data_IF_975726092592
#
_entry.id   IF_975726092592
#
_cell.length_a   1.000
_cell.length_b   1.000
_cell.length_c   1.000
_cell.angle_alpha   90.00
_cell.angle_beta   90.00
_cell.angle_gamma   90.00
#
_symmetry.space_group_name_H-M   'P 1'
#
loop_
_entity.id
_entity.type
_entity.pdbx_description
1 polymer ?
#
# COMPACT_ATOMS: atom_id res chain seq x y z
N UNK A 1 2.93 9.04 31.49
CA UNK A 1 3.08 9.92 30.68
C UNK A 1 4.19 10.24 29.61
N UNK A 2 4.96 9.24 29.04
CA UNK A 2 5.67 8.87 28.45
C UNK A 2 6.00 7.73 27.20
N UNK A 3 4.77 7.12 27.42
CA UNK A 3 4.28 5.58 26.61
C UNK A 3 3.30 6.57 25.69
N UNK A 4 2.29 7.21 26.06
CA UNK A 4 1.12 7.55 24.89
C UNK A 4 1.99 8.27 23.71
N UNK A 5 3.21 9.24 23.80
CA UNK A 5 3.96 9.78 22.48
C UNK A 5 4.64 8.79 21.68
N UNK A 6 4.71 7.55 22.05
CA UNK A 6 5.40 6.49 20.90
C UNK A 6 4.42 5.93 20.07
N UNK A 7 2.60 6.30 20.04
CA UNK A 7 2.03 5.67 19.05
C UNK A 7 1.71 6.72 18.27
N UNK A 8 1.89 7.89 18.64
CA UNK A 8 2.10 9.03 17.70
C UNK A 8 3.08 9.37 16.79
N UNK A 9 4.28 8.31 17.09
CA UNK A 9 5.53 8.62 16.53
C UNK A 9 5.84 7.82 15.13
N UNK A 10 4.46 6.85 15.09
CA UNK A 10 4.63 6.32 13.20
C UNK A 10 3.73 7.36 12.01
N UNK A 11 3.57 8.92 12.76
CA UNK A 11 3.23 9.74 11.86
C UNK A 11 4.30 11.38 12.40
N UNK A 12 5.13 10.85 13.29
CA UNK A 12 5.71 12.55 14.43
C UNK A 12 6.71 11.66 14.83
N UNK A 13 7.62 11.14 14.53
CA UNK A 13 8.89 11.25 15.48
C UNK A 13 9.58 12.19 15.52
N UNK A 14 8.99 13.39 15.85
CA UNK A 14 9.54 14.68 16.21
C UNK A 14 10.49 13.98 17.19
N UNK A 15 12.00 14.16 16.08
CA UNK A 15 13.58 13.78 16.47
C UNK A 15 13.65 14.50 18.00
N UNK A 16 13.54 15.23 18.65
CA UNK A 16 13.51 15.34 19.71
C UNK A 16 14.87 14.87 20.08
N UNK A 17 16.28 14.58 19.83
CA UNK A 17 17.53 14.33 20.42
C UNK A 17 18.41 14.09 19.59
N UNK A 18 18.35 13.56 18.33
CA UNK A 18 19.39 13.73 17.63
C UNK A 18 19.64 14.76 17.18
N UNK A 19 20.42 16.13 17.83
CA UNK A 19 20.71 17.56 17.05
C UNK A 19 21.92 16.76 16.56
N UNK A 20 22.03 16.60 15.51
CA UNK A 20 22.81 17.06 14.74
C UNK A 20 23.50 18.48 14.81
N UNK A 21 24.36 18.46 15.89
CA UNK A 21 25.20 19.73 16.08
C UNK A 21 26.34 19.83 15.26
N UNK A 22 25.52 19.92 13.97
CA UNK A 22 27.05 20.39 12.72
C UNK A 22 26.35 21.70 12.07
N UNK A 23 25.81 22.46 12.72
CA UNK A 23 26.34 23.70 12.33
C UNK A 23 27.17 24.41 12.94
N UNK A 24 28.51 23.85 12.54
CA UNK A 24 29.79 24.76 12.91
C UNK A 24 29.37 25.72 11.68
N UNK A 25 29.43 27.08 12.48
CA UNK A 25 29.59 28.57 12.20
C UNK A 25 31.17 28.45 11.67
N UNK A 26 31.19 28.01 10.64
CA UNK A 26 32.71 28.15 10.35
C UNK A 26 32.65 29.36 9.79
N UNK A 27 33.42 30.64 10.22
CA UNK A 27 33.57 31.73 9.00
C UNK A 27 35.01 30.90 8.53
N UNK A 28 34.05 31.01 7.23
CA UNK A 28 34.71 30.48 6.05
C UNK A 28 35.11 31.56 5.42
N UNK A 29 36.15 32.43 4.64
CA UNK A 29 37.16 33.34 3.61
C UNK A 29 36.13 33.26 2.78
N UNK A 30 35.58 34.56 2.07
CA UNK A 30 35.27 34.18 1.04
C UNK A 30 35.47 33.95 -0.10
N UNK A 31 36.98 33.66 -0.14
CA UNK A 31 38.02 33.52 -1.45
C UNK A 31 38.05 32.29 -1.32
N UNK A 32 37.24 30.95 -1.03
CA UNK A 32 37.69 29.49 -1.19
C UNK A 32 36.82 28.82 -1.35
N UNK A 33 35.21 29.35 -1.93
CA UNK A 33 34.55 28.38 -1.68
C UNK A 33 34.67 27.84 -2.80
N UNK A 34 34.76 26.44 -3.61
CA UNK A 34 34.68 25.75 -4.88
C UNK A 34 33.76 26.42 -5.58
N UNK A 35 33.07 25.95 -6.91
CA UNK A 35 32.51 27.02 -7.80
C UNK A 35 31.26 25.58 -7.75
N UNK A 36 30.29 26.02 -7.29
CA UNK A 36 28.65 25.33 -6.50
C UNK A 36 28.27 25.41 -8.01
N UNK A 37 27.77 24.32 -8.76
CA UNK A 37 27.04 24.33 -9.82
C UNK A 37 25.67 24.03 -9.59
N UNK A 38 25.11 23.95 -8.23
CA UNK A 38 23.77 23.39 -8.04
C UNK A 38 23.09 25.22 -7.57
N UNK A 39 22.10 24.65 -7.56
CA UNK A 39 20.78 25.67 -7.15
C UNK A 39 20.67 25.52 -5.93
N UNK A 40 20.09 26.89 -5.09
CA UNK A 40 19.66 26.28 -3.83
C UNK A 40 18.80 25.45 -3.20
N UNK A 41 18.21 24.63 -4.19
CA UNK A 41 17.36 23.51 -4.05
C UNK A 41 17.85 22.55 -4.16
N UNK A 42 18.63 22.18 -5.41
CA UNK A 42 19.67 20.80 -5.24
C UNK A 42 20.56 20.70 -3.81
N UNK A 43 21.04 22.15 -3.73
CA UNK A 43 22.14 21.97 -2.55
C UNK A 43 21.44 21.18 -1.47
N UNK A 44 20.23 22.02 -1.27
CA UNK A 44 19.91 21.55 0.09
C UNK A 44 19.04 20.26 0.03
N UNK A 45 18.71 19.84 -1.19
CA UNK A 45 17.98 18.67 -1.16
C UNK A 45 18.68 17.17 -1.47
N UNK A 46 20.30 17.57 -1.51
CA UNK A 46 21.20 16.61 -2.00
C UNK A 46 21.93 16.65 -0.11
N UNK A 47 21.66 17.73 0.65
CA UNK A 47 21.79 17.18 1.95
C UNK A 47 20.84 16.59 2.52
N UNK A 48 19.22 17.02 2.48
CA UNK A 48 18.82 15.94 3.25
C UNK A 48 18.66 14.77 2.81
N UNK A 49 18.43 14.38 1.48
CA UNK A 49 18.26 13.41 1.13
C UNK A 49 19.91 12.42 1.73
N UNK A 50 20.96 13.07 1.77
CA UNK A 50 21.97 12.34 2.64
C UNK A 50 22.06 12.42 3.94
N UNK A 51 21.40 13.08 4.36
CA UNK A 51 21.77 12.91 6.46
C UNK A 51 20.17 11.60 6.57
N UNK A 52 19.30 11.95 5.74
CA UNK A 52 18.11 11.07 6.33
C UNK A 52 18.47 9.49 5.44
N UNK A 53 19.30 8.94 4.25
CA UNK A 53 19.85 7.74 3.95
C UNK A 53 21.08 7.24 4.97
N UNK A 54 21.82 7.72 5.62
CA UNK A 54 22.86 7.82 6.37
C UNK A 54 22.30 7.72 7.93
N UNK A 55 21.50 8.27 8.36
CA UNK A 55 20.54 8.13 10.04
C UNK A 55 19.15 6.84 9.61
N UNK A 56 18.60 6.83 9.04
CA UNK A 56 17.27 6.63 9.19
C UNK A 56 17.29 5.58 7.86
N UNK A 57 18.12 4.81 6.83
CA UNK A 57 18.18 3.96 6.09
C UNK A 57 18.71 2.18 6.77
N UNK A 58 17.79 1.34 6.22
CA UNK A 58 18.15 -0.24 7.01
C UNK A 58 19.33 -0.25 6.33
N UNK A 59 19.64 -0.03 5.25
CA UNK A 59 21.05 -0.51 4.35
C UNK A 59 22.01 0.99 4.50
N UNK A 60 21.88 1.06 5.36
CA UNK A 60 22.85 2.78 5.50
C UNK A 60 24.52 2.75 5.60
N UNK A 61 24.71 0.99 5.51
CA UNK A 61 25.88 0.84 5.58
C UNK A 61 26.23 0.51 4.59
N UNK A 62 25.26 -0.63 3.51
CA UNK A 62 25.70 -0.56 2.19
C UNK A 62 25.98 0.13 1.24
N UNK A 63 25.38 1.23 1.50
CA UNK A 63 25.58 2.39 0.14
C UNK A 63 26.25 3.44 1.40
N UNK A 64 27.12 3.05 2.06
CA UNK A 64 27.72 4.35 2.73
C UNK A 64 28.57 4.57 1.23
N UNK A 65 29.48 3.62 0.24
CA UNK A 65 30.36 4.60 -0.90
C UNK A 65 30.03 5.34 -1.51
N UNK A 66 27.95 4.80 -1.70
CA UNK A 66 27.57 5.42 -3.01
C UNK A 66 27.35 7.19 -2.48
N UNK A 67 26.73 7.20 -1.02
CA UNK A 67 26.46 8.52 -0.70
C UNK A 67 27.12 10.24 -0.67
N UNK A 68 28.16 10.04 -0.90
CA UNK A 68 29.11 11.04 -1.94
C UNK A 68 28.41 11.52 -3.28
N UNK A 69 27.47 10.94 -3.43
CA UNK A 69 27.14 11.08 -4.94
C UNK A 69 25.89 11.97 -4.99
N UNK A 70 25.72 11.94 -3.71
CA UNK A 70 24.75 13.18 -3.09
C UNK A 70 25.41 14.61 -2.75
N UNK A 71 26.43 14.87 -3.38
CA UNK A 71 27.26 15.86 -3.48
C UNK A 71 26.23 17.39 -3.47
N UNK A 72 26.37 18.33 -2.47
CA UNK A 72 24.86 19.58 -2.57
C UNK A 72 26.20 20.44 -3.29
N UNK A 73 27.23 20.58 -3.41
CA UNK A 73 27.90 21.48 -4.58
C UNK A 73 27.41 21.21 -6.41
N UNK A 74 27.51 20.09 -6.72
CA UNK A 74 27.50 19.18 -7.77
C UNK A 74 26.89 18.70 -8.32
N UNK A 75 25.54 17.95 -7.69
CA UNK A 75 24.87 16.73 -7.92
C UNK A 75 23.40 18.21 -8.19
N UNK A 76 22.82 17.75 -9.60
CA UNK A 76 22.18 18.59 -10.20
C UNK A 76 20.50 17.67 -10.14
N UNK A 77 20.47 16.19 -9.68
CA UNK A 77 19.38 15.26 -9.64
C UNK A 77 19.47 14.27 -8.19
N UNK A 78 19.20 15.49 -7.10
CA UNK A 78 19.16 14.20 -6.41
C UNK A 78 18.18 13.16 -5.94
N UNK A 79 17.32 13.36 -7.06
CA UNK A 79 16.08 12.67 -7.04
C UNK A 79 16.17 11.04 -7.43
N UNK A 80 17.25 11.22 -8.81
CA UNK A 80 17.91 9.91 -9.61
C UNK A 80 18.62 9.66 -8.89
N UNK A 81 20.02 10.53 -8.18
CA UNK A 81 20.44 9.66 -7.45
C UNK A 81 20.17 9.07 -6.94
N UNK A 82 19.33 9.02 -4.95
CA UNK A 82 18.66 8.43 -4.68
C UNK A 82 17.71 7.18 -4.95
N UNK A 83 17.23 7.05 -6.57
CA UNK A 83 16.96 6.03 -7.34
C UNK A 83 18.14 4.71 -7.38
N UNK A 84 19.21 5.70 -7.99
CA UNK A 84 20.27 5.00 -7.85
C UNK A 84 21.51 4.31 -7.19
N UNK A 85 20.98 4.88 -5.85
CA UNK A 85 21.79 4.18 -5.08
C UNK A 85 21.40 3.71 -3.85
N UNK A 86 20.30 3.05 -3.81
CA UNK A 86 19.58 2.23 -3.05
C UNK A 86 19.62 1.30 -2.94
N UNK A 87 19.55 0.04 -2.07
CA UNK A 87 20.47 -0.94 -1.81
C UNK A 87 20.24 -1.86 -3.25
N UNK A 88 21.46 -2.66 -3.78
CA UNK A 88 21.28 -3.42 -4.59
C UNK A 88 22.29 -5.40 -4.54
N UNK A 89 21.85 -6.09 -4.80
CA UNK A 89 22.93 -7.12 -4.93
C UNK A 89 22.93 -7.20 -5.99
N UNK A 90 24.36 -6.49 -6.43
CA UNK A 90 24.53 -6.84 -8.44
C UNK A 90 23.60 -6.08 -8.76
N UNK A 91 22.91 -6.95 -9.95
CA UNK A 91 22.13 -6.15 -10.97
C UNK A 91 20.61 -6.11 -10.72
N UNK A 92 20.46 -6.75 -8.86
CA UNK A 92 18.91 -7.17 -8.48
C UNK A 92 19.03 -5.68 -7.48
N UNK A 93 17.42 -5.10 -8.04
CA UNK A 93 17.35 -3.85 -6.79
C UNK A 93 16.62 -4.47 -5.54
N UNK A 94 16.92 -4.80 -4.18
CA UNK A 94 16.69 -5.04 -3.09
C UNK A 94 15.53 -4.17 -2.54
N UNK A 95 16.07 -2.69 -2.45
CA UNK A 95 14.94 -2.03 -2.14
C UNK A 95 14.64 -0.83 -3.25
N UNK A 96 13.03 -1.29 -3.34
CA UNK A 96 12.40 -0.60 -4.60
C UNK A 96 11.53 0.31 -4.51
N UNK A 97 11.30 0.86 -2.84
CA UNK A 97 10.24 1.90 -2.27
C UNK A 97 11.55 2.81 -1.83
N UNK A 98 12.17 2.96 -1.65
CA UNK A 98 12.75 4.12 -1.09
C UNK A 98 12.95 5.53 -2.40
N UNK A 99 12.50 6.56 -2.13
CA UNK A 99 11.80 8.03 -3.00
C UNK A 99 12.42 9.10 -2.29
N UNK A 100 12.77 10.01 -3.13
CA UNK A 100 12.89 11.33 -2.82
C UNK A 100 11.82 12.18 -4.07
N UNK A 101 10.93 12.77 -3.50
CA UNK A 101 10.69 13.54 -3.88
C UNK A 101 10.39 14.88 -3.65
N UNK A 102 10.48 16.23 -4.39
CA UNK A 102 9.97 17.56 -4.41
C UNK A 102 8.36 17.86 -4.60
N UNK A 103 7.26 17.09 -4.52
CA UNK A 103 6.11 16.87 -4.16
C UNK A 103 5.31 16.20 -2.52
N UNK A 104 6.01 16.55 -1.91
CA UNK A 104 5.83 15.49 -0.73
C UNK A 104 4.15 15.27 -0.19
N UNK A 105 3.74 16.70 -0.52
CA UNK A 105 2.25 17.18 -0.28
C UNK A 105 1.47 15.95 -1.01
N UNK A 106 1.55 16.29 -1.97
CA UNK A 106 0.56 15.11 -3.25
C UNK A 106 0.95 13.65 -2.79
N UNK A 107 2.45 13.01 -2.33
CA UNK A 107 2.65 11.86 -1.62
C UNK A 107 2.15 11.50 -0.55
N UNK A 108 1.77 12.43 0.18
CA UNK A 108 1.51 12.13 1.97
C UNK A 108 -0.49 11.81 1.81
N UNK A 109 -0.91 13.03 0.94
CA UNK A 109 -2.10 12.91 0.66
C UNK A 109 -2.42 11.42 -0.08
N UNK A 110 -2.03 11.26 -1.20
CA UNK A 110 -2.48 9.89 -1.55
C UNK A 110 -2.44 8.67 -0.60
N UNK A 111 -1.23 8.66 0.14
CA UNK A 111 -1.05 7.83 1.16
C UNK A 111 -2.28 8.05 1.98
N UNK A 112 -2.83 9.03 2.55
CA UNK A 112 -4.18 9.10 2.89
C UNK A 112 -5.53 9.04 2.43
N UNK A 113 -5.19 8.47 1.18
CA UNK A 113 -6.82 8.29 0.14
C UNK A 113 -7.35 9.26 -0.34
N UNK A 114 -6.51 10.69 -0.06
CA UNK A 114 -7.11 11.83 -0.82
C UNK A 114 -6.35 11.83 -2.45
N UNK A 115 -7.23 11.85 -3.34
CA UNK A 115 -6.48 12.26 -4.41
C UNK A 115 -7.83 12.96 -5.57
N UNK A 116 -6.80 13.47 -6.65
CA UNK A 116 -7.89 13.96 -7.73
C UNK A 116 -8.04 12.66 -8.91
N UNK A 117 -9.26 12.17 -8.37
CA UNK A 117 -9.75 10.95 -9.64
C UNK A 117 -10.73 11.17 -10.11
N UNK A 118 -10.84 9.79 -10.79
CA UNK A 118 -12.15 9.98 -11.45
C UNK A 118 -12.46 8.54 -10.75
N UNK A 119 -12.29 8.06 -9.67
CA UNK A 119 -12.53 6.65 -8.49
C UNK A 119 -12.84 5.40 -9.06
N UNK A 120 -11.79 5.27 -9.91
CA UNK A 120 -12.26 4.00 -10.78
C UNK A 120 -10.98 3.17 -10.68
N UNK A 121 -10.19 1.90 -10.51
CA UNK A 121 -9.56 1.46 -10.98
C UNK A 121 -9.32 0.43 -11.97
N UNK A 122 -8.62 1.12 -12.73
CA UNK A 122 -8.09 0.11 -14.47
C UNK A 122 -6.80 -0.68 -14.23
N UNK A 123 -7.49 -1.88 -14.67
CA UNK A 123 -6.06 -2.89 -15.34
C UNK A 123 -5.92 -2.81 -16.81
N UNK A 124 -4.66 -2.29 -17.08
CA UNK A 124 -4.20 -2.02 -18.29
C UNK A 124 -3.25 -3.47 -18.89
N UNK A 125 -4.05 -3.76 -19.94
CA UNK A 125 -3.14 -4.78 -20.62
C UNK A 125 -3.11 -4.97 -22.27
N UNK A 126 -1.49 -5.18 -22.57
CA UNK A 126 -0.74 -5.35 -24.19
C UNK A 126 -2.03 -6.12 -24.65
N UNK A 127 -2.47 -5.93 -25.88
CA UNK A 127 -3.09 -6.65 -26.30
C UNK A 127 -2.39 -7.99 -27.29
N UNK A 128 -1.21 -7.30 -27.68
CA UNK A 128 -0.23 -8.71 -27.96
C UNK A 128 1.02 -8.07 -28.16
N UNK A 129 2.29 -8.99 -28.36
CA UNK A 129 3.63 -9.00 -27.71
C UNK A 129 4.33 -8.28 -28.45
N UNK A 130 3.97 -7.97 -29.54
CA UNK A 130 5.42 -7.24 -30.97
C UNK A 130 3.50 -5.55 -31.30
N UNK A 131 2.55 -5.50 -30.33
CA UNK A 131 2.05 -3.92 -30.63
C UNK A 131 2.05 -3.15 -29.71
N UNK A 132 1.84 -2.12 -29.64
CA UNK A 132 1.26 -1.09 -28.47
C UNK A 132 -0.04 -1.17 -28.26
N UNK A 133 -1.56 -1.54 -28.82
CA UNK A 133 -2.40 -1.48 -28.71
C UNK A 133 -3.01 -2.21 -26.73
N UNK A 134 -3.37 -1.08 -26.44
CA UNK A 134 -4.14 -1.60 -25.08
C UNK A 134 -5.62 -2.19 -24.84
N UNK A 135 -5.94 -2.66 -23.62
CA UNK A 135 -7.62 -2.61 -23.06
C UNK A 135 -7.16 -2.45 -21.93
N UNK A 136 -8.22 -1.60 -21.48
CA UNK A 136 -8.10 -1.25 -19.81
C UNK A 136 -9.43 -2.17 -19.28
N UNK A 137 -9.38 -2.95 -18.10
CA UNK A 137 -10.84 -3.24 -17.34
C UNK A 137 -10.58 -2.68 -16.31
N UNK A 138 -11.73 -2.31 -15.52
CA UNK A 138 -12.15 -1.63 -14.75
C UNK A 138 -12.47 -2.67 -13.47
N UNK A 139 -11.32 -2.69 -12.60
CA UNK A 139 -11.18 -3.76 -11.39
C UNK A 139 -12.21 -3.26 -10.57
N UNK A 140 -12.66 -2.07 -10.16
CA UNK A 140 -13.74 -1.59 -9.22
C UNK A 140 -13.97 -0.38 -9.16
N UNK A 141 -15.12 0.20 -8.88
CA UNK A 141 -15.12 1.47 -8.92
C UNK A 141 -15.55 2.16 -7.84
N UNK A 142 -15.34 3.62 -6.98
CA UNK A 142 -15.32 4.07 -5.74
C UNK A 142 -16.70 4.18 -5.48
N UNK A 143 -17.62 4.45 -4.42
CA UNK A 143 -18.82 4.88 -4.46
C UNK A 143 -18.71 6.52 -4.05
N UNK A 144 -19.55 6.80 -4.47
CA UNK A 144 -19.77 8.15 -4.57
C UNK A 144 -19.08 9.16 -5.91
N UNK A 145 -17.94 8.16 -6.43
CA UNK A 145 -17.00 8.80 -7.55
C UNK A 145 -17.85 9.21 -8.81
N UNK A 146 -16.75 9.77 -9.65
CA UNK A 146 -17.49 10.41 -10.86
C UNK A 146 -17.78 9.38 -11.78
N UNK A 147 -16.58 8.24 -11.38
CA UNK A 147 -17.40 6.88 -12.19
C UNK A 147 -18.68 6.07 -12.33
N UNK A 148 -18.64 5.87 -11.00
CA UNK A 148 -20.05 5.38 -10.59
C UNK A 148 -21.60 6.06 -11.03
N UNK A 149 -20.98 7.34 -10.77
CA UNK A 149 -21.95 8.27 -11.20
C UNK A 149 -22.13 8.03 -12.91
N UNK A 150 -21.25 7.93 -13.78
CA UNK A 150 -21.43 7.83 -14.70
C UNK A 150 -21.89 6.14 -15.11
N UNK A 151 -22.04 5.67 -13.96
CA UNK A 151 -22.60 4.43 -14.16
C UNK A 151 -21.24 3.06 -14.95
N UNK A 152 -20.10 3.68 -14.47
CA UNK A 152 -19.10 2.69 -14.63
C UNK A 152 -18.88 1.51 -13.76
N UNK A 153 -18.52 0.60 -13.84
CA UNK A 153 -18.76 -0.63 -13.37
C UNK A 153 -17.37 -1.75 -13.25
N UNK A 154 -17.25 -2.74 -12.24
CA UNK A 154 -16.09 -3.39 -12.76
C UNK A 154 -16.28 -4.36 -13.81
N UNK A 155 -15.35 -4.70 -14.58
CA UNK A 155 -15.56 -5.14 -15.93
C UNK A 155 -15.65 -4.68 -17.28
N UNK A 156 -16.26 -3.75 -17.14
CA UNK A 156 -16.12 -2.72 -18.26
C UNK A 156 -14.39 -2.61 -18.89
N UNK A 157 -14.49 -2.27 -19.86
CA UNK A 157 -13.80 -2.38 -20.92
C UNK A 157 -13.28 -1.62 -21.45
N UNK A 158 -11.85 -0.68 -21.30
CA UNK A 158 -12.01 0.62 -21.99
C UNK A 158 -10.93 0.60 -23.36
N UNK A 159 -11.22 0.28 -24.32
CA UNK A 159 -10.78 0.79 -25.57
C UNK A 159 -9.89 1.92 -26.64
N UNK A 160 -10.57 2.98 -26.19
CA UNK A 160 -10.46 4.41 -26.57
C UNK A 160 -10.29 5.21 -25.39
N UNK A 161 -9.55 6.39 -25.74
CA UNK A 161 -9.13 7.58 -24.72
C UNK A 161 -9.74 8.79 -25.80
N UNK A 162 -10.58 9.43 -25.22
CA UNK A 162 -10.82 10.79 -26.33
C UNK A 162 -10.69 11.05 -27.79
N UNK A 163 -11.38 9.73 -27.65
CA UNK A 163 -11.41 8.84 -29.56
C UNK A 163 -10.29 8.36 -30.01
N UNK A 164 -8.75 7.96 -29.09
CA UNK A 164 -7.70 7.58 -29.54
C UNK A 164 -8.27 6.57 -29.18
N UNK A 165 -7.28 5.37 -30.23
CA UNK A 165 -6.72 4.14 -29.39
C UNK A 165 -5.94 3.83 -28.22
N UNK A 166 -5.91 3.29 -27.26
CA UNK A 166 -5.53 2.80 -25.99
C UNK A 166 -4.25 2.15 -26.11
N UNK A 167 -3.39 2.67 -25.75
CA UNK A 167 -1.76 2.06 -26.37
C UNK A 167 -1.31 2.45 -24.82
N UNK A 168 0.42 1.60 -25.56
CA UNK A 168 1.30 1.83 -24.30
C UNK A 168 2.03 3.40 -24.12
N UNK A 169 1.57 4.43 -24.68
CA UNK A 169 2.29 5.94 -24.90
C UNK A 169 1.11 6.55 -24.17
N UNK A 170 -0.32 6.17 -23.64
CA UNK A 170 -0.87 6.97 -23.53
C UNK A 170 -2.06 6.38 -22.40
N UNK A 171 -2.03 5.01 -22.13
CA UNK A 171 -3.00 4.42 -20.83
C UNK A 171 -3.17 4.82 -19.71
N UNK A 172 -1.49 5.91 -19.47
CA UNK A 172 -1.45 6.63 -18.08
C UNK A 172 -2.19 7.77 -18.27
N UNK A 173 -2.48 8.26 -18.94
CA UNK A 173 -4.39 9.16 -18.98
C UNK A 173 -5.24 8.83 -18.08
N UNK A 174 -5.47 7.53 -18.53
CA UNK A 174 -6.72 6.88 -17.80
C UNK A 174 -6.88 7.30 -15.89
N UNK A 175 -5.55 8.18 -15.41
CA UNK A 175 -5.43 8.09 -13.92
C UNK A 175 -5.39 9.56 -14.13
N UNK A 176 -4.47 10.09 -14.80
CA UNK A 176 -3.88 11.93 -14.76
C UNK A 176 -4.51 12.58 -15.53
N UNK A 177 -5.20 12.58 -16.24
CA UNK A 177 -6.38 13.97 -17.14
C UNK A 177 -7.23 14.22 -16.09
N UNK A 178 -7.62 15.74 -16.24
CA UNK A 178 -8.16 16.58 -15.30
C UNK A 178 -9.77 16.12 -16.03
N UNK A 179 -10.14 15.76 -17.27
CA UNK A 179 -11.23 15.12 -18.08
C UNK A 179 -10.93 14.11 -18.89
N UNK A 180 -11.61 12.90 -19.12
CA UNK A 180 -11.50 12.37 -20.23
C UNK A 180 -13.03 11.51 -20.46
N UNK A 181 -12.99 11.30 -21.88
CA UNK A 181 -13.80 10.36 -22.46
C UNK A 181 -13.62 8.92 -22.79
N UNK A 182 -13.91 7.90 -22.34
CA UNK A 182 -13.83 6.81 -22.42
C UNK A 182 -14.87 6.14 -23.71
N UNK A 183 -14.14 5.78 -24.87
CA UNK A 183 -14.73 4.72 -25.49
C UNK A 183 -15.11 3.14 -24.26
N UNK A 184 -16.24 2.42 -24.75
CA UNK A 184 -16.53 1.00 -23.94
C UNK A 184 -16.67 -0.05 -24.73
N UNK A 185 -15.67 -0.88 -24.81
CA UNK A 185 -15.74 -2.45 -25.48
C UNK A 185 -16.35 -3.64 -24.79
N UNK A 186 -16.83 -4.47 -25.19
CA UNK A 186 -17.08 -6.20 -24.75
C UNK A 186 -16.49 -7.19 -24.70
N UNK A 187 -16.67 -8.11 -24.28
CA UNK A 187 -15.99 -9.44 -24.52
C UNK A 187 -17.00 -10.30 -25.06
N UNK A 188 -16.86 -10.56 -26.70
CA UNK A 188 -17.94 -11.58 -27.11
C UNK A 188 -17.16 -13.14 -26.64
N UNK A 189 -18.39 -13.99 -26.90
CA UNK A 189 -18.52 -15.24 -26.46
C UNK A 189 -17.74 -15.96 -27.42
N UNK A 190 -16.93 -15.47 -28.26
CA UNK A 190 -15.85 -16.11 -29.56
C UNK A 190 -14.16 -15.24 -28.86
N UNK A 191 -13.80 -14.58 -27.61
CA UNK A 191 -13.27 -14.43 -27.26
C UNK A 191 -12.67 -12.84 -27.96
N UNK A 192 -13.72 -12.70 -28.79
CA UNK A 192 -13.26 -10.59 -29.59
C UNK A 192 -13.79 -9.88 -28.88
N UNK A 193 -12.65 -9.03 -29.04
CA UNK A 193 -13.25 -7.49 -28.44
C UNK A 193 -14.07 -6.71 -29.45
N UNK A 194 -15.29 -6.20 -28.66
CA UNK A 194 -16.07 -5.46 -29.64
C UNK A 194 -15.84 -4.31 -29.40
N UNK A 195 -16.36 -3.05 -30.13
CA UNK A 195 -17.30 -1.34 -29.61
C UNK A 195 -18.35 -2.10 -29.04
N UNK A 196 -18.96 -1.02 -28.25
CA UNK A 196 -20.62 -1.11 -27.74
C UNK A 196 -20.95 -0.06 -28.19
N UNK A 197 -20.29 0.87 -28.46
CA UNK A 197 -20.42 2.34 -29.38
C UNK A 197 -20.84 3.30 -28.22
N UNK A 198 -20.96 2.52 -26.60
CA UNK A 198 -21.28 3.63 -25.64
C UNK A 198 -19.94 4.43 -25.26
N UNK A 199 -20.27 5.67 -25.20
CA UNK A 199 -18.89 6.57 -24.24
C UNK A 199 -19.21 6.97 -23.10
N UNK A 200 -18.34 7.26 -22.11
CA UNK A 200 -18.80 8.24 -20.77
C UNK A 200 -17.42 9.16 -20.45
N UNK A 201 -18.29 10.11 -20.63
CA UNK A 201 -17.71 11.43 -20.59
C UNK A 201 -17.43 11.55 -18.61
N UNK A 202 -16.20 11.96 -18.06
CA UNK A 202 -16.00 12.40 -16.58
C UNK A 202 -15.02 13.30 -16.36
N UNK A 203 -14.95 13.94 -15.11
CA UNK A 203 -14.18 15.17 -15.29
C UNK A 203 -13.78 14.55 -13.38
N UNK A 204 -12.03 14.66 -13.52
CA UNK A 204 -11.36 14.09 -12.27
C UNK A 204 -12.16 15.26 -10.77
N UNK A 205 -12.47 14.52 -9.70
CA UNK A 205 -13.02 15.52 -8.32
C UNK A 205 -11.56 15.19 -7.68
N UNK A 206 -11.19 16.38 -6.49
CA UNK A 206 -10.50 16.07 -5.63
C UNK A 206 -11.74 15.02 -4.36
N UNK A 207 -11.16 13.63 -3.87
CA UNK A 207 -12.23 13.10 -3.14
C UNK A 207 -11.32 12.00 -2.56
N UNK A 208 -12.31 11.37 -0.99
CA UNK A 208 -11.33 10.34 -0.33
C UNK A 208 -12.19 8.96 -1.26
N UNK A 209 -11.15 8.49 -1.66
CA UNK A 209 -11.20 6.97 -2.23
C UNK A 209 -11.30 5.73 -1.04
N UNK A 210 -12.66 6.22 -0.61
CA UNK A 210 -13.08 5.18 0.43
C UNK A 210 -12.53 3.19 0.03
N UNK A 211 -11.57 3.38 0.62
CA UNK A 211 -10.86 1.76 0.66
C UNK A 211 -11.40 0.53 0.90
N UNK A 212 -13.44 0.54 1.39
CA UNK A 212 -13.70 0.03 1.74
C UNK A 212 -14.81 -0.66 0.95
N UNK A 213 -14.39 -1.68 -0.24
CA UNK A 213 -15.06 -2.11 -1.67
C UNK A 213 -16.46 -2.65 -1.36
N UNK A 214 -16.32 -3.77 -0.33
CA UNK A 214 -17.23 -4.43 -0.38
C UNK A 214 -17.55 -5.31 1.12
N UNK A 215 -18.19 -5.21 2.27
CA UNK A 215 -18.46 -6.35 2.79
C UNK A 215 -19.70 -6.89 2.79
N UNK A 216 -19.65 -8.38 3.23
CA UNK A 216 -20.66 -9.35 3.22
C UNK A 216 -20.84 -10.49 4.36
N UNK A 217 -21.62 -11.19 4.54
CA UNK A 217 -22.20 -12.35 5.12
C UNK A 217 -22.55 -13.68 4.85
N UNK A 218 -21.81 -14.48 4.58
CA UNK A 218 -22.52 -15.66 4.11
C UNK A 218 -22.61 -16.80 4.74
N UNK A 219 -23.93 -17.30 4.82
CA UNK A 219 -23.96 -18.82 5.41
C UNK A 219 -23.97 -19.97 4.69
N UNK A 220 -22.66 -20.62 4.92
CA UNK A 220 -22.44 -21.90 4.77
C UNK A 220 -22.65 -23.44 5.60
N UNK A 221 -23.45 -23.88 5.29
CA UNK A 221 -24.00 -25.33 5.98
C UNK A 221 -24.27 -24.55 7.40
N UNK A 222 -24.66 -23.15 8.16
CA UNK A 222 -25.21 -22.99 8.96
C UNK A 222 -23.68 -22.14 9.66
N UNK A 223 -22.57 -22.19 9.08
CA UNK A 223 -21.58 -21.37 9.26
C UNK A 223 -21.24 -20.18 8.71
N UNK A 224 -21.44 -19.07 9.84
CA UNK A 224 -21.23 -17.71 9.11
C UNK A 224 -19.62 -17.15 9.02
N UNK A 225 -19.73 -16.94 7.01
CA UNK A 225 -18.39 -16.78 7.16
C UNK A 225 -18.69 -14.76 6.23
N UNK A 226 -17.39 -13.90 7.24
CA UNK A 226 -17.52 -13.01 6.87
C UNK A 226 -16.56 -12.40 5.78
N UNK A 227 -17.07 -11.46 4.69
CA UNK A 227 -16.05 -11.15 3.74
C UNK A 227 -16.14 -9.47 3.87
N UNK A 228 -14.66 -9.23 3.57
CA UNK A 228 -14.38 -7.72 3.32
C UNK A 228 -13.24 -7.40 2.20
N UNK A 229 -13.60 -6.63 1.67
CA UNK A 229 -12.55 -6.46 0.16
C UNK A 229 -12.45 -4.79 0.51
N UNK A 230 -10.36 -4.98 0.59
CA UNK A 230 -10.22 -3.88 1.51
C UNK A 230 -8.83 -3.36 0.63
N UNK A 231 -9.01 -1.85 -0.31
CA UNK A 231 -8.03 -1.47 -1.38
C UNK A 231 -6.77 -1.07 -0.54
N UNK A 232 -6.75 -0.32 0.82
CA UNK A 232 -6.17 0.78 1.61
C UNK A 232 -5.83 0.21 2.64
N UNK A 233 -4.79 0.83 3.54
CA UNK A 233 -4.54 0.53 4.91
C UNK A 233 -4.55 2.25 5.31
N UNK A 234 -5.91 3.12 4.85
CA UNK A 234 -5.62 4.53 5.46
C UNK A 234 -5.90 4.82 7.32
N UNK A 235 -6.30 5.59 7.43
CA UNK A 235 -6.36 6.38 8.98
C UNK A 235 -8.12 6.11 8.81
N UNK A 236 -8.21 7.16 7.59
CA UNK A 236 -9.87 7.61 8.04
C UNK A 236 -10.93 6.43 7.93
N UNK A 237 -10.30 5.18 7.54
CA UNK A 237 -11.18 4.20 7.55
C UNK A 237 -11.40 2.85 8.72
N UNK A 238 -10.31 3.21 9.92
CA UNK A 238 -10.56 2.34 10.86
C UNK A 238 -11.97 2.81 11.86
N UNK A 239 -12.73 4.02 11.43
CA UNK A 239 -13.83 3.44 12.28
C UNK A 239 -14.66 2.86 11.66
N UNK A 240 -15.12 2.79 10.27
CA UNK A 240 -15.92 1.82 9.67
C UNK A 240 -15.41 0.46 9.71
N UNK A 241 -13.88 0.21 9.97
CA UNK A 241 -13.40 -0.81 10.18
C UNK A 241 -14.42 -1.23 11.15
N UNK A 242 -14.52 -0.86 12.68
CA UNK A 242 -14.91 -0.86 13.52
C UNK A 242 -16.17 -1.70 13.42
N UNK A 243 -17.07 -0.37 12.92
CA UNK A 243 -18.34 -0.84 12.76
C UNK A 243 -18.62 -2.41 11.95
N UNK A 244 -18.13 -2.67 11.13
CA UNK A 244 -17.88 -3.97 10.28
C UNK A 244 -17.69 -5.08 10.94
N UNK A 245 -16.55 -4.99 11.88
CA UNK A 245 -16.21 -6.50 12.72
C UNK A 245 -17.19 -5.98 13.53
N UNK A 246 -17.42 -5.11 14.84
CA UNK A 246 -19.00 -5.28 15.34
C UNK A 246 -19.90 -6.12 14.99
N UNK A 247 -20.34 -5.80 13.78
CA UNK A 247 -21.56 -6.36 12.93
C UNK A 247 -21.30 -7.96 12.66
N UNK A 248 -19.53 -8.28 12.41
CA UNK A 248 -19.49 -9.64 12.21
C UNK A 248 -19.35 -9.95 13.73
N UNK A 249 -19.53 -10.00 14.54
CA UNK A 249 -19.04 -10.61 15.43
C UNK A 249 -20.69 -10.55 16.34
N UNK A 250 -21.30 -9.87 16.34
CA UNK A 250 -22.51 -9.96 16.49
C UNK A 250 -23.68 -11.24 15.41
N UNK A 251 -23.14 -10.92 14.52
CA UNK A 251 -23.75 -12.22 13.71
C UNK A 251 -23.21 -13.56 13.82
N UNK A 252 -21.84 -13.76 14.76
CA UNK A 252 -21.43 -14.60 14.70
C UNK A 252 -20.52 -14.96 14.04
N UNK A 253 -19.84 -14.56 13.26
CA UNK A 253 -19.00 -14.82 12.13
C UNK A 253 -17.56 -15.40 12.83
N UNK A 254 -17.21 -16.27 12.46
CA UNK A 254 -15.91 -17.49 13.23
C UNK A 254 -14.81 -17.48 12.02
N UNK A 255 -15.04 -17.15 10.90
CA UNK A 255 -14.51 -17.61 9.59
C UNK A 255 -14.51 -15.86 8.71
N UNK A 256 -13.07 -15.29 8.20
CA UNK A 256 -13.06 -14.07 7.66
C UNK A 256 -12.52 -14.34 6.21
N UNK A 257 -13.69 -14.27 4.65
CA UNK A 257 -12.69 -14.15 3.60
C UNK A 257 -11.76 -12.19 3.76
N UNK A 258 -10.78 -12.10 3.71
CA UNK A 258 -9.95 -10.92 3.74
C UNK A 258 -9.51 -10.32 2.09
N UNK A 259 -10.35 -10.03 1.50
CA UNK A 259 -9.48 -10.00 0.14
C UNK A 259 -8.81 -8.70 -0.02
N UNK A 260 -7.64 -8.77 -0.51
CA UNK A 260 -6.48 -7.53 -0.58
C UNK A 260 -5.75 -7.74 -1.67
N UNK A 261 -6.61 -8.29 -3.02
CA UNK A 261 -5.94 -8.33 -4.12
C UNK A 261 -5.37 -7.28 -4.83
N UNK A 262 -6.49 -6.37 -4.28
CA UNK A 262 -5.25 -4.46 -4.92
C UNK A 262 -5.26 -3.67 -3.77
N UNK A 263 -4.67 -3.93 -2.73
CA UNK A 263 -4.19 -3.65 -1.66
C UNK A 263 -2.48 -3.49 -1.64
N UNK A 264 -2.06 -2.03 -1.82
CA UNK A 264 -0.70 -2.09 -1.67
C UNK A 264 -0.12 -1.94 -0.28
N UNK A 265 -1.11 -1.96 0.82
CA UNK A 265 -0.64 -1.40 1.99
C UNK A 265 -1.02 -0.18 2.75
N UNK A 266 -0.38 0.27 3.48
CA UNK A 266 -0.49 1.50 3.71
C UNK A 266 0.01 1.76 5.05
N UNK A 267 -0.77 2.28 6.39
CA UNK A 267 -0.67 2.83 7.55
C UNK A 267 -0.37 2.02 8.94
N UNK A 268 0.64 1.27 9.41
CA UNK A 268 0.83 0.55 10.17
C UNK A 268 -0.21 0.70 11.45
N UNK A 269 -0.63 1.35 11.76
CA UNK A 269 -1.62 1.87 12.74
C UNK A 269 -2.86 1.11 12.33
N UNK A 270 -3.05 1.31 10.88
CA UNK A 270 -4.16 0.80 10.47
C UNK A 270 -3.85 -1.22 10.49
N UNK A 271 -3.27 -1.30 10.24
CA UNK A 271 -2.78 -3.03 10.28
C UNK A 271 -3.04 -3.11 11.55
N UNK A 272 -2.22 -2.45 12.69
CA UNK A 272 -2.56 -2.73 14.00
C UNK A 272 -3.86 -3.35 14.66
N UNK A 273 -4.51 -2.20 14.22
CA UNK A 273 -6.09 -2.07 14.68
C UNK A 273 -6.65 -3.32 14.08
N UNK A 274 -6.57 -3.48 12.82
CA UNK A 274 -7.02 -4.50 12.31
C UNK A 274 -6.62 -6.17 12.66
N UNK A 275 -5.86 -6.32 12.98
CA UNK A 275 -4.57 -7.52 13.53
C UNK A 275 -5.61 -7.51 15.05
N UNK A 276 -5.84 -6.61 15.85
CA UNK A 276 -6.70 -6.69 17.13
C UNK A 276 -8.02 -6.97 16.51
N UNK A 277 -8.66 -6.73 15.55
CA UNK A 277 -10.19 -7.08 15.45
C UNK A 277 -10.14 -8.07 15.06
N UNK A 278 -9.04 -9.10 14.25
CA UNK A 278 -9.45 -10.56 13.58
C UNK A 278 -8.43 -11.48 14.77
N UNK A 279 -7.41 -11.07 15.42
CA UNK A 279 -6.90 -12.59 15.59
C UNK A 279 -7.82 -12.52 17.38
N UNK A 280 -7.02 -13.85 17.60
CA UNK A 280 -7.99 -14.87 18.71
C UNK A 280 -8.05 -13.49 19.79
N UNK A 281 -9.14 -13.56 20.47
CA UNK A 281 -9.56 -12.62 21.73
C UNK A 281 -8.38 -12.93 22.93
N UNK A 282 -7.75 -14.63 23.09
CA UNK A 282 -6.62 -14.43 24.15
C UNK A 282 -5.67 -13.70 23.91
N UNK A 283 -5.47 -13.69 22.39
CA UNK A 283 -4.02 -12.97 21.72
C UNK A 283 -3.73 -11.48 22.19
N UNK A 284 -4.89 -10.82 21.78
CA UNK A 284 -5.54 -9.92 22.21
C UNK A 284 -5.31 -9.61 23.54
N UNK A 285 -6.17 -9.91 24.32
CA UNK A 285 -6.40 -9.66 25.65
C UNK A 285 -5.28 -9.82 26.40
N UNK A 286 -4.11 -10.95 26.03
CA UNK A 286 -2.87 -11.05 26.92
C UNK A 286 -1.50 -10.30 26.19
N UNK A 287 -1.78 -9.22 25.17
CA UNK A 287 -0.99 -8.68 24.70
C UNK A 287 -0.27 -9.21 24.01
N UNK A 288 0.04 -10.35 23.44
CA UNK A 288 0.32 -10.85 22.89
C UNK A 288 1.34 -10.23 21.54
N UNK A 289 2.99 -10.43 21.31
CA UNK A 289 3.58 -9.41 20.38
C UNK A 289 2.94 -9.92 18.88
N UNK A 290 2.37 -8.63 18.25
CA UNK A 290 2.49 -8.98 16.72
C UNK A 290 3.08 -8.94 16.18
N UNK A 291 3.90 -7.92 15.97
CA UNK A 291 4.87 -7.36 15.19
C UNK A 291 6.08 -7.16 15.86
N UNK A 292 7.48 -7.35 15.51
CA UNK A 292 8.48 -6.93 16.08
C UNK A 292 9.65 -6.45 14.39
N UNK A 293 10.33 -5.11 14.82
CA UNK A 293 10.84 -4.39 13.84
C UNK A 293 12.69 -5.03 14.40
N UNK A 294 12.97 -4.84 12.75
CA UNK A 294 14.75 -4.55 12.74
C UNK A 294 15.12 -3.81 12.18
N UNK A 295 15.69 -2.41 12.47
CA UNK A 295 16.23 -1.47 12.56
C UNK A 295 17.99 -1.51 11.73
N UNK A 296 18.27 -0.17 11.34
CA UNK A 296 19.79 -0.14 10.84
C UNK A 296 20.50 0.15 12.50
N UNK A 297 21.82 0.44 12.68
CA UNK A 297 22.61 -0.16 14.02
C UNK A 297 22.32 1.36 14.92
N UNK A 298 22.43 2.37 13.97
CA UNK A 298 22.02 4.02 14.26
C UNK A 298 20.36 3.72 15.21
N UNK A 299 19.62 3.55 14.79
CA UNK A 299 18.21 3.69 15.10
C UNK A 299 18.21 2.23 16.32
N UNK A 300 18.73 1.55 16.10
CA UNK A 300 18.55 -0.09 17.08
C UNK A 300 19.36 0.81 18.77
N UNK A 301 20.52 1.62 18.49
CA UNK A 301 21.27 1.60 19.74
C UNK A 301 20.44 3.27 20.20
N UNK A 302 19.92 3.74 19.28
CA UNK A 302 19.12 4.89 19.96
C UNK A 302 17.36 4.37 20.70
N UNK A 303 17.11 3.33 20.12
CA UNK A 303 16.01 2.70 20.57
C UNK A 303 16.24 1.78 22.02
N UNK A 304 17.31 1.37 22.14
CA UNK A 304 18.28 0.69 23.27
C UNK A 304 18.04 2.10 24.73
N UNK A 305 18.86 2.57 24.11
CA UNK A 305 19.04 4.49 25.04
C UNK A 305 18.11 4.82 25.66
N UNK A 306 16.78 5.06 24.64
CA UNK A 306 15.67 5.56 25.04
C UNK A 306 15.06 4.45 25.47
N UNK A 307 15.16 2.86 25.64
CA UNK A 307 14.49 2.21 26.24
C UNK A 307 12.66 2.02 24.97
N UNK A 308 12.66 2.49 24.22
CA UNK A 308 11.45 2.45 23.34
C UNK A 308 11.82 0.68 22.94
N UNK A 309 11.00 0.10 22.95
CA UNK A 309 10.84 -1.45 22.35
C UNK A 309 10.58 -1.11 20.95
N UNK A 310 11.32 -2.44 20.11
CA UNK A 310 11.19 -2.56 18.63
C UNK A 310 10.06 -3.62 18.46
N UNK A 311 9.41 -4.37 19.75
CA UNK A 311 8.54 -4.92 19.47
C UNK A 311 6.84 -4.47 19.63
N UNK A 312 6.20 -4.70 18.65
CA UNK A 312 4.82 -3.76 18.85
C UNK A 312 3.49 -5.26 19.28
N UNK A 313 3.27 -5.38 20.66
CA UNK A 313 1.85 -5.74 21.37
C UNK A 313 0.96 -5.59 20.68
N UNK A 314 0.38 -6.66 20.62
CA UNK A 314 -1.81 -6.33 20.32
C UNK A 314 -2.22 -5.72 21.42
N UNK A 315 -2.89 -4.08 20.80
CA UNK A 315 -3.14 -3.01 21.46
C UNK A 315 -4.98 -3.04 20.86
N UNK A 316 -5.70 -2.38 21.56
CA UNK A 316 -7.43 -2.13 21.46
C UNK A 316 -7.31 -0.56 21.74
N UNK A 317 -6.35 0.68 21.76
CA UNK A 317 -7.02 1.72 21.74
C UNK A 317 -5.30 2.69 20.85
N UNK A 318 -6.35 3.38 20.54
CA UNK A 318 -5.81 4.05 18.71
C UNK A 318 -5.54 5.52 19.10
N UNK A 319 -4.65 6.19 19.18
CA UNK A 319 -4.94 7.56 19.03
C UNK A 319 -3.54 8.73 18.08
N UNK A 320 -4.12 9.07 16.83
CA UNK A 320 -3.36 9.69 16.03
C UNK A 320 -3.98 11.07 15.77
N UNK A 321 -2.99 12.09 16.70
CA UNK A 321 -3.61 13.56 16.97
C UNK A 321 -3.58 14.32 15.48
N UNK A 322 -2.76 13.95 14.62
CA UNK A 322 -2.45 14.55 13.61
C UNK A 322 -3.69 14.22 12.65
N UNK A 323 -4.43 13.13 12.55
CA UNK A 323 -5.65 12.59 12.34
C UNK A 323 -7.11 12.84 12.89
N UNK A 324 -6.96 13.00 14.24
CA UNK A 324 -7.76 13.39 14.63
C UNK A 324 -9.02 12.34 15.25
N UNK A 325 -7.76 11.20 14.91
CA UNK A 325 -8.24 9.65 15.63
C UNK A 325 -8.27 9.20 17.13
N UNK A 326 -9.12 8.87 17.98
CA UNK A 326 -9.14 8.33 18.76
C UNK A 326 -10.33 6.98 18.86
N UNK A 327 -9.97 5.77 19.10
CA UNK A 327 -10.61 4.63 18.88
C UNK A 327 -10.28 3.61 19.71
N UNK A 328 -11.56 2.71 19.87
CA UNK A 328 -10.94 1.72 20.52
C UNK A 328 -11.48 0.31 19.64
N UNK A 329 -10.56 -0.43 19.75
CA UNK A 329 -11.20 -1.79 19.03
C UNK A 329 -11.46 -3.02 19.80
N UNK A 330 -11.71 -2.69 21.23
CA UNK A 330 -11.99 -3.43 22.34
C UNK A 330 -13.31 -4.00 21.85
N UNK A 331 -13.81 -3.55 21.74
CA UNK A 331 -15.64 -4.47 21.30
C UNK A 331 -15.73 -4.41 19.75
N UNK A 332 -14.96 -4.83 18.88
CA UNK A 332 -14.89 -4.77 17.52
C UNK A 332 -14.05 -6.36 17.56
N UNK A 333 -13.30 -6.65 18.33
CA UNK A 333 -12.42 -8.22 18.37
C UNK A 333 -13.61 -9.01 18.04
N UNK A 334 -13.56 -9.78 16.70
CA UNK A 334 -14.45 -10.97 16.47
C UNK A 334 -14.16 -12.40 17.01
N UNK A 335 -12.69 -12.08 17.32
CA UNK A 335 -11.82 -13.67 18.02
C UNK A 335 -12.49 -14.97 16.91
N UNK A 336 -11.25 -14.31 15.75
CA UNK A 336 -11.22 -15.07 14.70
C UNK A 336 -11.16 -16.44 14.75
N UNK A 337 -11.16 -17.65 14.38
CA UNK A 337 -10.42 -19.17 14.12
C UNK A 337 -9.90 -19.11 12.75
N UNK A 338 -10.61 -18.36 11.65
CA UNK A 338 -9.43 -18.67 10.70
C UNK A 338 -9.87 -17.54 9.72
N UNK A 339 -8.56 -17.14 9.05
CA UNK A 339 -8.77 -16.18 7.40
C UNK A 339 -8.32 -16.77 6.23
N UNK A 340 -9.39 -16.63 5.56
CA UNK A 340 -8.20 -16.64 3.92
C UNK A 340 -8.44 -15.65 3.13
N UNK A 341 -6.78 -15.46 3.54
CA UNK A 341 -6.34 -14.28 2.45
C UNK A 341 -6.45 -14.07 1.22
N UNK A 342 -6.89 -13.54 0.37
CA UNK A 342 -7.15 -13.38 -1.16
C UNK A 342 -6.23 -12.28 -1.17
N UNK A 343 -4.99 -13.00 -2.05
CA UNK A 343 -3.91 -12.32 -2.56
C UNK A 343 -3.39 -11.69 -4.02
N UNK A 344 -2.87 -11.03 -4.46
CA UNK A 344 -1.76 -10.81 -5.96
C UNK A 344 -0.96 -10.32 -5.74
N UNK A 345 -0.38 -10.08 -6.93
CA UNK A 345 0.99 -8.93 -7.09
C UNK A 345 1.20 -7.45 -6.39
N UNK A 346 -0.38 -6.69 -6.11
CA UNK A 346 -0.82 -5.94 -5.60
C UNK A 346 -1.31 -5.87 -4.35
N UNK A 347 -0.82 -7.43 -3.81
CA UNK A 347 -1.00 -7.20 -2.23
C UNK A 347 0.52 -6.69 -1.36
N UNK A 348 0.40 -5.74 -1.12
CA UNK A 348 1.49 -5.33 -0.73
C UNK A 348 1.88 -4.43 0.88
N UNK A 349 2.95 -4.94 1.60
CA UNK A 349 3.61 -4.17 2.76
C UNK A 349 2.45 -4.76 3.43
N UNK A 350 1.72 -3.69 4.58
CA UNK A 350 0.65 -3.91 5.50
C UNK A 350 -0.26 -4.82 5.77
N UNK A 351 -0.88 -4.73 3.87
CA UNK A 351 -1.67 -6.85 3.63
C UNK A 351 -0.39 -8.00 3.78
N UNK A 352 0.63 -7.93 3.45
CA UNK A 352 1.57 -8.70 3.66
C UNK A 352 2.10 -9.17 4.90
N UNK A 353 2.20 -7.93 5.77
CA UNK A 353 2.17 -7.69 7.49
C UNK A 353 1.28 -8.65 8.35
N UNK A 354 0.06 -8.04 8.27
CA UNK A 354 -1.20 -8.18 8.69
C UNK A 354 -1.30 -9.81 8.69
N UNK A 355 -1.15 -10.65 7.64
CA UNK A 355 -1.45 -11.82 7.27
C UNK A 355 -0.09 -12.83 8.05
N UNK A 356 1.14 -12.43 7.97
CA UNK A 356 1.88 -12.83 8.47
C UNK A 356 1.74 -12.29 9.97
N UNK A 357 1.33 -11.35 10.74
CA UNK A 357 0.99 -11.33 12.08
C UNK A 357 0.58 -11.88 12.63
N UNK A 358 -0.93 -12.49 11.93
CA UNK A 358 -1.89 -13.45 12.17
C UNK A 358 -1.07 -15.27 12.10
N UNK A 359 -0.42 -15.43 11.36
CA UNK A 359 -0.03 -16.83 11.55
C UNK A 359 0.76 -17.34 12.34
N UNK A 360 1.29 -16.86 13.42
CA UNK A 360 1.56 -17.44 14.99
C UNK A 360 0.40 -17.61 15.76
N UNK A 361 -0.57 -17.14 15.23
CA UNK A 361 -1.98 -17.24 16.35
C UNK A 361 -3.20 -18.18 16.02
N UNK A 362 -3.02 -17.96 14.39
CA UNK A 362 -4.44 -18.99 13.98
C UNK A 362 -3.82 -18.94 12.57
N UNK A 363 -5.23 -19.97 12.35
CA UNK A 363 -4.81 -20.23 10.66
C UNK A 363 -5.49 -19.32 9.62
N UNK A 364 -4.46 -19.41 9.17
CA UNK A 364 -4.35 -18.29 7.75
C UNK A 364 -4.19 -19.17 6.21
N UNK A 365 -4.77 -19.21 5.59
CA UNK A 365 -4.88 -19.78 4.23
C UNK A 365 -5.17 -18.74 3.08
N UNK A 366 -3.98 -18.95 2.42
CA UNK A 366 -4.00 -17.72 1.16
C UNK A 366 -4.13 -18.37 0.07
N UNK A 367 -5.07 -16.97 -0.54
CA UNK A 367 -5.50 -17.95 -2.21
C UNK A 367 -5.49 -16.72 -2.99
N UNK A 368 -5.28 -17.20 -4.09
CA UNK A 368 -4.69 -16.59 -5.25
C UNK A 368 -3.34 -16.15 -6.12
N UNK A 369 -2.58 -15.22 -5.86
CA UNK A 369 -1.21 -15.51 -6.60
C UNK A 369 -0.46 -14.97 -6.01
N UNK A 370 0.82 -14.92 -5.90
CA UNK A 370 2.05 -14.58 -4.85
C UNK A 370 1.43 -12.77 -5.28
N UNK A 371 2.12 -12.46 -4.03
CA UNK A 371 1.98 -11.10 -3.36
C UNK A 371 3.33 -10.34 -3.57
N UNK A 372 3.43 -9.32 -3.29
CA UNK A 372 4.69 -8.09 -3.75
C UNK A 372 5.74 -8.47 -3.33
N UNK A 373 5.78 -8.87 -2.04
CA UNK A 373 7.09 -9.20 -1.16
C UNK A 373 8.06 -7.85 -1.21
N UNK A 374 6.89 -6.67 -0.24
CA UNK A 374 7.45 -5.83 0.71
C UNK A 374 7.22 -6.00 1.75
N UNK A 375 9.00 -6.41 2.51
CA UNK A 375 9.24 -7.13 3.30
C UNK A 375 9.50 -6.26 4.65
N UNK A 376 9.45 -4.54 4.19
CA UNK A 376 10.07 -3.63 4.99
C UNK A 376 9.28 -2.20 4.90
N UNK A 377 9.40 -1.47 6.25
CA UNK A 377 8.66 -0.66 6.84
C UNK A 377 9.21 0.46 6.40
N UNK A 378 8.28 1.98 5.66
CA UNK A 378 9.36 2.81 5.45
C UNK A 378 9.10 4.64 6.49
N UNK A 379 9.92 5.60 6.59
CA UNK A 379 8.73 6.49 7.16
C UNK A 379 8.83 7.47 5.98
N UNK A 380 7.88 8.20 5.84
CA UNK A 380 7.56 9.19 5.36
C UNK A 380 7.98 10.45 6.20
N UNK A 381 9.23 11.54 5.43
CA UNK A 381 10.04 12.49 6.06
C UNK A 381 9.58 13.20 5.37
N UNK A 382 9.01 14.64 5.75
CA UNK A 382 9.04 15.87 5.16
C UNK A 382 10.65 16.47 5.71
N UNK A 383 10.94 17.95 5.12
CA UNK A 383 12.15 18.41 5.59
C UNK A 383 11.24 19.45 7.00
N UNK A 384 10.09 19.39 6.77
CA UNK A 384 9.89 19.85 7.95
C UNK A 384 9.52 19.29 9.43
N UNK A 385 9.61 18.15 9.33
CA UNK A 385 9.90 16.98 9.74
C UNK A 385 10.93 17.27 10.73
N UNK A 386 12.30 17.02 10.41
CA UNK A 386 13.71 17.11 10.22
C UNK A 386 14.25 18.54 10.90
N UNK A 387 14.32 19.27 10.02
CA UNK A 387 14.81 20.47 9.87
C UNK A 387 13.73 21.69 11.25
N UNK A 388 14.80 22.16 12.05
CA UNK A 388 13.85 23.50 13.07
C UNK A 388 13.15 24.47 11.92
N UNK A 389 14.60 25.15 11.08
CA UNK A 389 14.34 25.92 9.95
C UNK A 389 14.11 25.29 8.79
N UNK A 390 13.05 24.92 8.21
CA UNK A 390 13.44 24.86 6.23
C UNK A 390 14.12 25.68 5.26
N UNK A 391 14.86 25.00 4.56
CA UNK A 391 15.19 26.21 3.91
C UNK A 391 14.20 26.58 2.78
N UNK A 392 13.84 27.94 2.13
CA UNK A 392 12.74 27.63 1.76
C UNK A 392 12.41 27.42 0.45
N UNK A 393 13.87 26.80 -0.24
CA UNK A 393 14.10 26.06 -1.42
C UNK A 393 13.84 24.61 -1.72
N UNK A 394 13.48 24.01 -0.19
CA UNK A 394 13.21 22.55 -0.10
C UNK A 394 11.29 22.25 0.94
N UNK A 395 10.81 23.24 0.71
CA UNK A 395 9.70 23.11 1.75
C UNK A 395 8.85 21.97 1.39
N UNK A 396 8.62 22.16 0.09
CA UNK A 396 7.65 20.64 -0.20
C UNK A 396 8.77 19.56 -0.92
N UNK A 397 9.81 19.23 0.10
CA UNK A 397 10.67 18.24 -0.72
C UNK A 397 10.36 17.31 0.86
N UNK A 398 10.19 15.58 0.64
CA UNK A 398 10.30 14.46 1.56
C UNK A 398 11.13 13.60 0.99
N UNK A 399 11.34 12.92 1.92
CA UNK A 399 12.15 11.62 1.57
C UNK A 399 10.93 10.16 2.11
N UNK A 400 10.57 8.88 1.05
CA UNK A 400 10.14 7.77 1.64
C UNK A 400 11.45 7.17 2.15
N UNK A 401 11.56 6.50 3.36
CA UNK A 401 12.97 5.45 3.51
C UNK A 401 12.57 4.42 4.20
N UNK A 402 13.38 3.28 3.43
CA UNK A 402 13.07 2.01 4.34
C UNK A 402 13.86 1.77 5.43
N UNK A 403 13.08 1.70 6.71
CA UNK A 403 14.10 2.05 7.95
C UNK A 403 14.10 0.54 8.93
N UNK A 404 13.66 -0.31 8.54
CA UNK A 404 13.14 -1.84 9.20
C UNK A 404 12.67 -2.75 8.77
N UNK A 405 12.79 -3.96 8.71
CA UNK A 405 12.50 -4.89 8.04
C UNK A 405 11.64 -6.02 9.49
N UNK A 406 10.23 -5.92 9.07
CA UNK A 406 9.30 -6.42 10.39
C UNK A 406 9.34 -8.11 9.87
N UNK A 407 8.86 -8.08 11.25
CA UNK A 407 8.62 -9.51 11.55
C UNK A 407 7.75 -9.87 12.74
N UNK A 408 7.17 -11.36 12.22
CA UNK A 408 6.02 -11.89 13.41
C UNK A 408 6.48 -12.09 14.58
N UNK A 409 5.57 -12.74 15.53
CA UNK A 409 5.50 -13.12 16.50
C UNK A 409 7.44 -14.36 17.08
N UNK A 410 6.67 -15.59 15.54
CA UNK A 410 8.02 -16.48 15.45
C UNK A 410 9.56 -16.37 14.85
N UNK A 411 9.87 -14.96 14.72
CA UNK A 411 10.91 -14.19 14.01
C UNK A 411 10.84 -14.25 12.88
N UNK A 412 10.11 -14.51 11.66
CA UNK A 412 9.94 -14.73 10.81
C UNK A 412 9.33 -13.56 9.67
N UNK A 413 9.97 -13.46 8.17
CA UNK A 413 8.83 -12.35 7.48
C UNK A 413 8.94 -13.00 6.11
N UNK A 414 7.53 -13.87 6.08
CA UNK A 414 7.42 -14.98 5.42
C UNK A 414 7.13 -14.28 3.83
N UNK A 415 7.06 -13.10 3.80
CA UNK A 415 6.93 -12.15 2.27
C UNK A 415 7.67 -12.26 1.65
N UNK A 416 9.28 -12.26 2.58
CA UNK A 416 10.98 -12.03 2.04
C UNK A 416 11.52 -13.56 1.42
N UNK A 417 12.35 -13.24 0.38
CA UNK A 417 11.55 -11.89 -0.63
C UNK A 417 11.39 -11.62 -1.75
N UNK A 418 10.24 -12.63 -2.01
CA UNK A 418 9.56 -12.46 -3.35
C UNK A 418 8.03 -12.39 -2.98
N UNK A 419 7.14 -12.53 -1.88
CA UNK A 419 5.91 -12.40 -1.61
C UNK A 419 5.56 -13.28 -0.69
N UNK A 420 3.93 -13.59 -0.41
CA UNK A 420 3.49 -14.62 0.32
C UNK A 420 3.06 -15.39 -0.87
N UNK A 421 3.42 -16.75 -0.31
CA UNK A 421 2.82 -17.98 -1.48
C UNK A 421 1.44 -18.20 -1.13
N UNK A 422 0.45 -18.18 -2.28
CA UNK A 422 -0.71 -19.00 -1.90
C UNK A 422 -0.89 -20.32 -1.73
N UNK A 423 -1.60 -20.80 -0.77
CA UNK A 423 -1.79 -22.17 -0.56
C UNK A 423 -2.66 -22.67 -1.64
N UNK A 424 -3.58 -21.77 -1.79
CA UNK A 424 -4.74 -22.21 -3.28
C UNK A 424 -4.46 -21.43 -4.25
N UNK A 425 -3.90 -21.48 -5.50
CA UNK A 425 -3.82 -20.95 -6.55
C UNK A 425 -4.88 -20.45 -6.91
N UNK A 426 -5.41 -19.12 -7.54
CA UNK A 426 -6.46 -18.55 -8.04
C UNK A 426 -6.03 -17.25 -8.73
N UNK A 427 -6.72 -16.75 -10.15
CA UNK A 427 -6.38 -15.73 -10.55
C UNK A 427 -7.86 -14.78 -10.55
N UNK A 428 -7.66 -13.31 -10.21
CA UNK A 428 -8.71 -12.41 -11.08
C UNK A 428 -8.75 -12.57 -12.41
N UNK A 429 -9.59 -12.54 -12.79
CA UNK A 429 -10.75 -11.90 -14.24
C UNK A 429 -11.49 -10.98 -14.01
N UNK A 430 -10.98 -9.66 -14.58
CA UNK A 430 -11.29 -8.80 -14.75
C UNK A 430 -12.21 -7.96 -15.88
N UNK A 431 -11.95 -9.31 -17.17
CA UNK A 431 -12.74 -9.38 -18.18
C UNK A 431 -14.30 -9.84 -17.86
N UNK A 432 -14.51 -10.30 -16.43
CA UNK A 432 -15.49 -10.95 -16.62
C UNK A 432 -16.42 -10.04 -15.24
N UNK A 433 -17.65 -9.39 -15.71
CA UNK A 433 -18.48 -8.63 -15.21
C UNK A 433 -19.18 -9.09 -13.54
N UNK A 434 -18.61 -10.30 -13.36
CA UNK A 434 -19.27 -10.48 -11.85
C UNK A 434 -18.31 -9.23 -10.64
N UNK A 435 -19.27 -8.83 -9.93
CA UNK A 435 -18.79 -8.25 -8.90
C UNK A 435 -18.24 -8.29 -7.90
N UNK A 436 -17.29 -7.71 -6.76
CA UNK A 436 -16.77 -8.08 -5.85
C UNK A 436 -18.22 -8.28 -4.68
N UNK A 437 -18.16 -9.39 -3.82
CA UNK A 437 -19.09 -9.59 -3.41
C UNK A 437 -20.15 -10.72 -3.79
N UNK A 438 -19.78 -10.75 -5.41
CA UNK A 438 -20.98 -11.92 -5.73
C UNK A 438 -20.59 -13.40 -5.42
N UNK A 439 -21.13 -14.16 -5.07
CA UNK A 439 -20.69 -15.83 -4.59
C UNK A 439 -20.12 -16.71 -5.83
N UNK A 440 -20.17 -16.21 -7.22
CA UNK A 440 -19.40 -16.80 -8.29
C UNK A 440 -18.35 -16.00 -8.68
N UNK A 441 -18.29 -14.76 -8.07
CA UNK A 441 -16.77 -14.05 -8.58
C UNK A 441 -15.67 -15.23 -8.11
N UNK A 442 -14.55 -15.43 -9.20
CA UNK A 442 -13.76 -16.39 -9.15
C UNK A 442 -12.90 -16.36 -7.89
N UNK A 443 -12.48 -15.37 -7.63
CA UNK A 443 -11.46 -15.73 -6.66
C UNK A 443 -12.24 -16.25 -5.02
N UNK A 444 -13.20 -15.27 -5.06
CA UNK A 444 -14.27 -15.11 -3.78
C UNK A 444 -14.98 -16.63 -3.76
N UNK A 445 -15.23 -16.95 -5.12
CA UNK A 445 -16.40 -18.67 -5.43
C UNK A 445 -14.56 -19.65 -4.63
N UNK A 446 -13.39 -19.50 -5.18
CA UNK A 446 -12.62 -20.16 -4.34
C UNK A 446 -12.45 -19.98 -3.02
N UNK A 447 -12.59 -18.69 -2.39
CA UNK A 447 -12.18 -18.59 -1.09
C UNK A 447 -13.73 -19.25 -0.58
N UNK A 448 -14.49 -19.09 -0.93
CA UNK A 448 -15.96 -19.73 -0.63
C UNK A 448 -15.72 -21.52 -0.23
N UNK A 449 -15.57 -22.06 -1.89
CA UNK A 449 -15.31 -23.42 -1.37
C UNK A 449 -14.22 -24.30 -0.13
N UNK A 450 -12.97 -23.33 -0.10
CA UNK A 450 -12.27 -23.70 0.64
C UNK A 450 -13.01 -23.47 2.30
N UNK A 451 -14.06 -22.60 2.22
CA UNK A 451 -14.64 -22.68 3.23
C UNK A 451 -15.98 -23.32 3.70
N UNK A 452 -16.01 -24.18 3.18
CA UNK A 452 -16.90 -25.70 2.20
C UNK A 452 -18.49 -25.25 2.05
N UNK A 453 -18.41 -24.14 1.20
CA UNK A 453 -19.48 -23.53 0.08
C UNK A 453 -19.16 -24.96 -1.13
N UNK A 454 -20.98 -25.56 -1.30
CA UNK A 454 -20.50 -26.10 -2.97
C UNK A 454 -20.84 -25.97 -3.97
N UNK A 455 -20.58 -25.94 -4.83
CA UNK A 455 -21.19 -25.20 -6.11
C UNK A 455 -21.36 -26.53 -7.56
N UNK A 456 -22.79 -26.20 -8.27
CA UNK A 456 -23.19 -27.02 -9.26
C UNK A 456 -22.18 -27.69 -10.11
N UNK A 457 -21.99 -29.20 -10.29
CA UNK A 457 -20.86 -28.98 -11.33
C UNK A 457 -20.99 -28.51 -12.64
N UNK A 458 -20.21 -28.13 -13.63
CA UNK A 458 -20.35 -27.10 -14.76
C UNK A 458 -20.34 -25.29 -14.82
N UNK A 459 -20.26 -24.75 -13.36
CA UNK A 459 -20.02 -23.48 -13.24
C UNK A 459 -18.73 -22.93 -13.12
N UNK A 460 -17.88 -23.57 -14.34
CA UNK A 460 -16.25 -22.92 -14.24
C UNK A 460 -16.75 -21.54 -14.66
N UNK A 461 -15.92 -20.60 -14.30
CA UNK A 461 -15.85 -19.06 -14.75
C UNK A 461 -14.64 -19.46 -15.93
N UNK A 462 -15.21 -19.11 -17.05
CA UNK A 462 -14.22 -18.95 -18.26
C UNK A 462 -13.44 -18.15 -17.83
N UNK A 463 -11.92 -18.37 -17.61
CA UNK A 463 -10.77 -18.48 -17.51
C UNK A 463 -10.40 -17.53 -19.04
N UNK A 464 -10.12 -16.56 -19.34
CA UNK A 464 -9.39 -16.47 -20.69
C UNK A 464 -8.47 -16.73 -20.64
N UNK A 465 -7.84 -18.19 -21.67
CA UNK A 465 -6.78 -18.12 -21.72
C UNK A 465 -5.79 -17.26 -22.68
N UNK A 466 -6.18 -15.91 -22.47
CA UNK A 466 -5.46 -14.63 -22.99
C UNK A 466 -3.95 -14.69 -22.34
N UNK A 467 -3.15 -15.16 -23.11
CA UNK A 467 -1.65 -14.25 -22.07
C UNK A 467 -1.46 -13.13 -22.66
N UNK A 468 -2.04 -11.96 -21.55
CA UNK A 468 -1.97 -10.87 -22.23
C UNK A 468 -0.76 -10.15 -21.24
N UNK A 469 -0.05 -9.16 -21.13
CA UNK A 469 1.14 -8.84 -20.66
C UNK A 469 0.16 -7.72 -19.56
N UNK A 470 -0.19 -7.73 -18.31
CA UNK A 470 -0.24 -6.67 -17.69
C UNK A 470 1.10 -5.34 -17.55
N UNK A 471 0.31 -4.05 -18.00
CA UNK A 471 1.16 -2.90 -18.17
C UNK A 471 1.22 -2.64 -16.42
N UNK A 472 2.66 -2.06 -15.89
CA UNK A 472 2.76 -1.34 -14.90
C UNK A 472 1.69 -0.29 -14.95
N UNK A 473 1.35 0.03 -13.64
CA UNK A 473 0.50 0.89 -13.12
C UNK A 473 1.43 2.74 -12.64
#
# INVERSE_FOLDING_TARGET
>A
MKKEVIMSAFLGLACTGILLSSCSENNDDPSSKPDRTTTDEMYYANQFARDMLETYYYWNKEIAGDLPLLDPETNNDPITTVDQIKYHEGDKVIDKWTMLTNDFKSFTSGVEGVATTYGYMPVTYLLSEQGNECISAIAYVHKGSPAEKAGLKRGDLIYQIDGKPLTTANYTELFNSSSITLSLAELGADNVITPTGKTVSMNAVEMYEDPILCDSIYDINGKKVGYLAYSSFDLASIPQLVEISKKFKAEGVKELILDLRYNGGGYVITESAMASMYAPQEAVSSKKIFEKEEYNDLLTAYYEQEGISTETPFQTEYKVESANLNISTKDANIGLEKVYGIISGNSASASEALLSGLMPYMNVELIGEQSHGKYCTGFMLGTSDVYEKVPVAIENWGIYVMVSIYKNANNETPCMPDGLTPDVAASDDPFVMTQLGDVNEAMLKTALTQAGKTYPAGQNSRSMNLRMKEMPM
#
